data_IF_829019961956
#
_entry.id   IF_829019961956
#
_cell.length_a   1.000
_cell.length_b   1.000
_cell.length_c   1.000
_cell.angle_alpha   90.00
_cell.angle_beta   90.00
_cell.angle_gamma   90.00
#
_symmetry.space_group_name_H-M   'P 1'
#
loop_
_entity.id
_entity.type
_entity.pdbx_description
1 polymer ?
#
# COMPACT_ATOMS: atom_id res chain seq x y z
N UNK A 1 6.38 3.30 -6.94
CA UNK A 1 5.59 4.03 -6.60
C UNK A 1 4.72 4.27 -5.36
N UNK A 2 4.38 3.06 -4.31
CA UNK A 2 3.19 3.89 -3.36
C UNK A 2 4.18 3.88 -2.62
N UNK A 3 5.74 3.54 -2.05
CA UNK A 3 5.98 4.47 -1.15
C UNK A 3 6.55 5.36 -1.45
N UNK A 4 7.29 6.13 -2.40
CA UNK A 4 7.22 7.10 -3.39
C UNK A 4 6.00 8.07 -2.91
N UNK A 5 4.78 8.08 -3.20
CA UNK A 5 3.36 8.50 -2.97
C UNK A 5 3.64 9.39 -1.57
N UNK A 6 3.78 8.11 -0.77
CA UNK A 6 3.49 8.37 0.87
C UNK A 6 4.62 9.41 0.96
N UNK A 7 6.04 9.50 0.58
CA UNK A 7 7.05 10.54 1.10
C UNK A 7 7.11 11.59 0.24
N UNK A 8 6.22 11.80 -0.52
CA UNK A 8 6.13 12.70 -1.23
C UNK A 8 4.65 13.92 -0.48
N UNK A 9 3.58 13.09 0.13
CA UNK A 9 2.61 13.38 0.41
C UNK A 9 3.20 14.07 2.11
N UNK A 10 4.04 13.49 2.87
CA UNK A 10 4.96 13.48 4.04
C UNK A 10 5.31 15.07 3.86
N UNK A 11 6.15 15.46 2.45
CA UNK A 11 6.68 16.40 2.71
C UNK A 11 5.96 16.87 2.07
N UNK A 12 4.64 17.26 1.82
CA UNK A 12 3.57 18.31 1.73
C UNK A 12 2.94 18.45 2.53
N UNK A 13 2.93 17.59 4.01
CA UNK A 13 2.50 17.94 5.07
C UNK A 13 3.12 18.43 6.04
N UNK A 14 4.40 18.69 6.12
CA UNK A 14 5.90 19.45 6.65
C UNK A 14 6.63 18.39 7.10
N UNK A 15 6.98 17.42 6.56
CA UNK A 15 8.30 16.86 6.92
C UNK A 15 9.28 17.13 6.34
N UNK A 16 10.46 16.91 6.60
CA UNK A 16 11.58 16.78 5.84
C UNK A 16 11.86 15.40 4.79
N UNK A 17 12.38 15.67 3.71
CA UNK A 17 12.43 14.34 2.46
C UNK A 17 13.09 12.80 3.29
N UNK A 18 13.73 13.34 4.34
CA UNK A 18 14.95 12.35 4.71
C UNK A 18 14.08 11.34 5.98
N UNK A 19 13.12 12.46 6.68
CA UNK A 19 12.35 11.66 7.83
C UNK A 19 11.23 11.26 7.18
N UNK A 20 10.62 11.61 5.94
CA UNK A 20 9.64 11.09 5.01
C UNK A 20 9.96 10.02 4.74
N UNK A 21 11.06 9.79 3.66
CA UNK A 21 11.52 8.69 3.58
C UNK A 21 12.20 7.24 4.30
N UNK A 22 12.64 7.84 5.66
CA UNK A 22 12.99 6.60 6.67
C UNK A 22 11.44 6.10 7.28
N UNK A 23 10.19 7.16 7.51
CA UNK A 23 9.22 6.28 8.18
C UNK A 23 8.33 5.88 7.01
N UNK A 24 7.99 6.46 5.57
CA UNK A 24 7.63 5.51 4.79
C UNK A 24 8.53 4.00 4.62
N UNK A 25 9.74 3.96 4.36
CA UNK A 25 10.58 2.37 4.55
C UNK A 25 9.68 1.66 5.60
N UNK A 26 10.02 2.03 7.25
CA UNK A 26 9.67 1.76 8.05
C UNK A 26 8.52 1.26 9.03
N UNK A 27 7.81 2.19 7.91
CA UNK A 27 6.12 1.43 7.88
C UNK A 27 5.87 0.44 7.05
N UNK A 28 6.55 0.36 6.05
CA UNK A 28 6.41 -0.50 4.78
C UNK A 28 6.90 -1.81 5.18
N UNK A 29 8.20 -2.05 5.94
CA UNK A 29 8.87 -2.59 6.61
C UNK A 29 7.91 -3.37 7.41
N UNK A 30 7.65 -2.96 8.55
CA UNK A 30 6.80 -3.59 9.89
C UNK A 30 5.46 -3.84 9.06
N UNK A 31 4.85 -3.43 8.06
CA UNK A 31 3.17 -3.63 7.52
C UNK A 31 3.45 -5.16 7.21
N UNK A 32 4.87 -5.41 6.02
CA UNK A 32 5.37 -6.94 5.86
C UNK A 32 5.82 -7.68 6.81
N UNK A 33 6.19 -7.37 7.72
CA UNK A 33 6.62 -8.41 8.86
C UNK A 33 5.08 -8.51 9.43
N UNK A 34 4.59 -8.03 10.20
CA UNK A 34 3.43 -8.04 10.39
C UNK A 34 2.40 -8.75 9.97
N UNK A 35 2.49 -9.13 8.41
CA UNK A 35 1.71 -9.55 7.77
C UNK A 35 2.32 -11.49 7.64
N UNK A 36 3.35 -11.05 7.75
CA UNK A 36 4.05 -12.51 7.39
C UNK A 36 4.12 -13.67 8.64
N UNK A 37 4.30 -12.60 9.94
CA UNK A 37 4.68 -13.31 11.03
C UNK A 37 3.47 -13.66 12.18
N UNK A 38 2.12 -12.83 11.63
CA UNK A 38 0.90 -13.03 12.76
C UNK A 38 0.48 -14.20 12.33
N UNK A 39 -0.43 -14.29 13.64
CA UNK A 39 -1.69 -15.21 13.55
C UNK A 39 -2.85 -14.79 12.84
N UNK A 40 -3.22 -14.15 12.50
CA UNK A 40 -3.81 -13.81 11.97
C UNK A 40 -3.91 -13.00 10.61
N UNK A 41 -5.41 -12.97 9.77
CA UNK A 41 -5.34 -12.56 8.03
C UNK A 41 -5.11 -10.64 8.16
N UNK A 42 -4.95 -9.96 6.83
CA UNK A 42 -4.53 -8.71 6.70
C UNK A 42 -5.74 -7.97 7.17
N UNK A 43 -6.91 -8.80 6.95
CA UNK A 43 -8.00 -7.91 7.48
C UNK A 43 -8.07 -7.59 8.28
N UNK A 44 -7.64 -8.49 9.54
CA UNK A 44 -7.88 -8.77 11.16
C UNK A 44 -6.72 -7.21 11.66
N UNK A 45 -5.25 -7.63 11.15
CA UNK A 45 -4.08 -6.74 11.22
C UNK A 45 -4.72 -5.23 10.90
N UNK A 46 -5.41 -5.04 10.05
CA UNK A 46 -5.83 -3.65 9.28
C UNK A 46 -6.87 -3.27 10.15
N UNK A 47 -7.68 -4.05 10.67
CA UNK A 47 -8.85 -3.55 11.54
C UNK A 47 -8.19 -3.44 13.14
N UNK A 48 -6.85 -4.11 13.73
CA UNK A 48 -5.73 -3.44 15.03
C UNK A 48 -5.43 -2.34 14.95
N UNK A 49 -5.10 -1.79 13.89
CA UNK A 49 -4.70 -0.43 13.70
C UNK A 49 -5.65 0.44 13.24
N UNK A 50 -6.90 0.56 13.06
CA UNK A 50 -7.99 1.34 12.71
C UNK A 50 -9.13 1.70 14.03
N UNK A 51 -8.60 2.47 14.68
CA UNK A 51 -9.56 2.66 15.55
C UNK A 51 -10.84 3.79 15.30
N UNK A 52 -11.87 3.40 15.68
CA UNK A 52 -13.54 4.17 15.14
C UNK A 52 -13.14 5.34 15.14
N UNK A 53 -13.69 6.08 14.08
CA UNK A 53 -13.72 8.06 14.18
C UNK A 53 -11.78 8.10 14.55
N UNK A 54 -10.94 7.29 14.05
CA UNK A 54 -9.50 7.76 14.37
C UNK A 54 -8.96 8.26 12.58
N UNK A 55 -7.56 8.61 12.50
CA UNK A 55 -7.30 9.30 11.72
C UNK A 55 -6.55 8.08 10.39
N UNK A 56 -6.58 6.87 11.40
CA UNK A 56 -6.52 5.71 10.03
C UNK A 56 -7.70 5.03 9.58
N UNK A 57 -8.95 5.65 10.13
CA UNK A 57 -10.08 4.73 9.62
C UNK A 57 -10.55 6.16 8.59
N UNK A 58 -10.13 7.35 8.34
CA UNK A 58 -10.09 8.09 7.72
C UNK A 58 -9.26 8.09 5.87
N UNK A 59 -8.45 7.33 6.57
CA UNK A 59 -7.20 7.57 5.64
C UNK A 59 -7.34 6.31 4.52
N UNK A 60 -8.43 5.31 5.33
CA UNK A 60 -8.77 3.78 4.67
C UNK A 60 -10.02 4.13 3.85
N UNK A 61 -11.00 5.02 4.15
CA UNK A 61 -11.90 5.14 3.45
C UNK A 61 -12.22 6.34 2.33
N UNK A 62 -10.91 6.98 2.28
CA UNK A 62 -10.60 8.06 1.01
C UNK A 62 -9.69 6.69 0.31
N UNK A 63 -9.00 5.62 0.42
CA UNK A 63 -8.59 5.04 -0.22
C UNK A 63 -9.68 3.83 -0.73
N UNK A 64 -10.92 3.94 0.18
CA UNK A 64 -11.79 2.84 -0.24
C UNK A 64 -12.65 3.77 -1.73
N UNK A 65 -12.82 4.95 -1.17
CA UNK A 65 -13.89 5.69 -2.07
C UNK A 65 -13.12 6.00 -3.32
N UNK A 66 -11.86 6.55 -3.12
CA UNK A 66 -10.98 6.65 -4.50
C UNK A 66 -10.53 5.35 -5.41
N UNK A 67 -11.28 4.38 -4.90
CA UNK A 67 -11.17 2.89 -5.96
C UNK A 67 -10.17 2.36 -5.86
N UNK A 68 -8.88 2.04 -4.46
CA UNK A 68 -7.54 1.64 -4.40
C UNK A 68 -7.91 0.16 -4.89
N UNK A 69 -8.51 -0.63 -5.10
CA UNK A 69 -9.18 -2.47 -5.21
C UNK A 69 -8.99 -2.67 -6.45
N UNK A 70 -9.84 -1.63 -7.02
CA UNK A 70 -9.83 -1.32 -8.31
C UNK A 70 -8.64 -1.05 -9.30
N UNK A 71 -7.97 0.08 -8.67
CA UNK A 71 -6.91 0.16 -9.67
C UNK A 71 -5.36 -1.02 -9.51
N UNK A 72 -5.72 -1.34 -7.88
CA UNK A 72 -4.45 -2.41 -7.80
C UNK A 72 -5.07 -3.84 -8.62
N UNK A 73 -6.56 -3.80 -8.53
CA UNK A 73 -6.74 -5.05 -9.60
C UNK A 73 -6.40 -5.04 -10.71
N UNK A 74 -6.55 -3.94 -11.81
CA UNK A 74 -6.23 -4.03 -13.06
C UNK A 74 -5.03 -3.46 -13.56
N UNK A 75 -4.12 -3.41 -12.63
CA UNK A 75 -2.42 -3.12 -12.32
C UNK A 75 -1.82 -4.73 -12.23
N UNK A 76 -2.75 -5.26 -11.61
CA UNK A 76 -2.31 -7.24 -11.74
C UNK A 76 -2.94 -7.44 -12.83
N UNK A 77 -3.88 -7.34 -13.43
CA UNK A 77 -4.52 -8.10 -14.28
C UNK A 77 -3.20 -7.16 -15.89
N UNK A 78 -2.78 -6.03 -15.83
CA UNK A 78 -2.51 -5.87 -16.94
C UNK A 78 -0.75 -6.27 -16.83
N UNK A 79 -0.32 -6.67 -15.80
CA UNK A 79 1.20 -7.47 -15.46
C UNK A 79 0.91 -9.21 -15.93
N UNK A 80 -0.40 -9.31 -15.54
CA UNK A 80 -0.46 -11.20 -16.40
C UNK A 80 -0.74 -11.27 -17.07
N UNK A 81 -1.41 -10.03 -17.67
CA UNK A 81 -1.37 -10.24 -19.43
C UNK A 81 -0.28 -9.76 -20.17
N UNK A 82 0.16 -8.79 -19.77
CA UNK A 82 1.76 -9.11 -20.74
C UNK A 82 3.07 -9.94 -20.28
N UNK A 83 2.67 -10.56 -19.39
CA UNK A 83 3.75 -12.14 -19.02
C UNK A 83 3.14 -12.87 -19.70
N UNK A 84 1.70 -12.80 -20.15
CA UNK A 84 1.31 -14.13 -21.42
C UNK A 84 1.76 -13.94 -22.94
N UNK A 85 1.94 -12.38 -23.18
CA UNK A 85 2.21 -12.13 -24.13
C UNK A 85 3.75 -12.89 -24.76
N UNK A 86 4.71 -12.31 -23.58
CA UNK A 86 6.21 -12.63 -23.47
C UNK A 86 6.04 -13.69 -23.40
N UNK A 87 5.47 -14.60 -22.81
CA UNK A 87 5.64 -16.07 -22.85
C UNK A 87 5.27 -16.69 -24.05
N UNK A 88 4.14 -16.19 -25.41
CA UNK A 88 3.74 -16.33 -26.75
C UNK A 88 5.26 -15.44 -27.62
N UNK A 89 5.43 -14.75 -27.17
CA UNK A 89 6.83 -14.77 -28.61
C UNK A 89 7.61 -14.97 -28.26
N UNK A 90 8.28 -15.72 -26.84
CA UNK A 90 9.59 -16.58 -26.68
C UNK A 90 9.47 -18.06 -26.73
N UNK A 91 8.19 -18.78 -27.32
CA UNK A 91 8.14 -20.04 -27.20
C UNK A 91 7.59 -20.42 -28.68
#
# INVERSE_FOLDING_TARGET
LFMEAIIDAGCELGLDHDTATTLAMQTGLGASRMAIESDVDLVELRRRVTSPAGTTERAIQMFEQDGLREVVTNAMRAAANRAAEMAREMG
#
